data_IF_023555901452
#
_entry.id   IF_023555901452
#
_cell.length_a   1.000
_cell.length_b   1.000
_cell.length_c   1.000
_cell.angle_alpha   90.00
_cell.angle_beta   90.00
_cell.angle_gamma   90.00
#
_symmetry.space_group_name_H-M   'P 1'
#
loop_
_entity.id
_entity.type
_entity.pdbx_description
1 polymer ?
#
# COMPACT_ATOMS: atom_id res chain seq x y z
N UNK A 1 -6.75 15.68 7.36
CA UNK A 1 -8.09 15.14 8.61
C UNK A 1 -8.06 13.31 8.77
N UNK A 2 -8.09 13.01 9.68
CA UNK A 2 -7.84 11.78 10.21
C UNK A 2 -9.34 11.95 11.43
N UNK A 3 -10.30 10.78 11.41
CA UNK A 3 -11.31 10.42 12.58
C UNK A 3 -11.94 8.60 12.44
N UNK A 4 -12.13 8.12 13.64
CA UNK A 4 -12.41 7.20 14.22
C UNK A 4 -14.10 7.28 14.21
N UNK A 5 -14.83 6.15 12.82
CA UNK A 5 -15.99 5.59 13.61
C UNK A 5 -16.04 4.57 13.75
N UNK A 6 -16.47 4.80 15.53
CA UNK A 6 -16.43 4.07 16.47
C UNK A 6 -17.73 2.96 16.21
N UNK A 7 -18.59 2.86 15.24
CA UNK A 7 -19.81 2.31 15.25
C UNK A 7 -19.34 1.21 13.93
N UNK A 8 -18.45 1.62 13.13
CA UNK A 8 -18.34 0.83 11.85
C UNK A 8 -16.80 0.47 12.17
N UNK A 9 -16.27 0.67 13.16
CA UNK A 9 -14.97 0.45 13.48
C UNK A 9 -14.20 0.92 12.01
N UNK A 10 -13.91 2.07 11.82
CA UNK A 10 -13.16 2.13 10.66
C UNK A 10 -12.56 3.33 10.96
N UNK A 11 -11.18 3.89 10.67
CA UNK A 11 -10.35 5.07 10.35
C UNK A 11 -11.01 5.11 8.84
N UNK A 12 -11.07 6.64 9.18
CA UNK A 12 -11.19 7.29 7.91
C UNK A 12 -10.07 8.39 7.42
N UNK A 13 -9.61 8.89 6.62
CA UNK A 13 -8.82 10.01 5.80
C UNK A 13 -9.11 10.39 4.95
N UNK A 14 -9.08 11.58 4.73
CA UNK A 14 -9.61 12.91 3.41
C UNK A 14 -7.87 12.69 2.63
N UNK A 15 -8.16 12.29 1.36
CA UNK A 15 -6.77 12.52 0.43
C UNK A 15 -7.48 12.59 -0.59
N UNK A 16 -6.10 12.90 -1.67
CA UNK A 16 -6.84 13.37 -3.61
C UNK A 16 -5.94 12.85 -3.80
N UNK A 17 -6.24 12.00 -5.36
CA UNK A 17 -5.22 11.52 -6.05
C UNK A 17 -4.39 12.62 -6.58
N UNK A 18 -3.38 11.54 -6.81
CA UNK A 18 -1.65 12.31 -6.96
C UNK A 18 -1.57 11.77 -8.50
N UNK A 19 -1.43 10.28 -8.54
CA UNK A 19 -1.43 10.24 -10.01
C UNK A 19 -1.95 9.14 -10.64
N UNK A 20 -2.19 8.79 -11.84
CA UNK A 20 -2.49 7.90 -12.37
C UNK A 20 -2.19 6.65 -13.01
N UNK A 21 -0.68 7.06 -13.58
CA UNK A 21 -0.13 6.36 -14.40
C UNK A 21 1.07 6.09 -14.21
N UNK A 22 2.34 5.62 -13.00
CA UNK A 22 3.19 5.93 -12.63
C UNK A 22 3.46 4.36 -11.87
N UNK A 23 4.56 4.08 -12.14
CA UNK A 23 5.54 2.58 -11.14
C UNK A 23 5.00 3.31 -9.64
N UNK A 24 4.64 2.36 -8.59
CA UNK A 24 4.06 2.67 -7.23
C UNK A 24 5.16 1.92 -6.49
N UNK A 25 5.82 2.89 -5.54
CA UNK A 25 6.23 2.71 -4.09
C UNK A 25 5.09 2.54 -2.91
N UNK A 26 4.32 3.07 -3.14
CA UNK A 26 3.77 3.53 -2.02
C UNK A 26 2.04 3.46 -3.05
N UNK A 27 0.63 2.91 -2.25
CA UNK A 27 -0.67 3.41 -2.80
C UNK A 27 -0.96 4.80 -2.12
N UNK A 28 -0.50 5.02 -1.01
CA UNK A 28 -1.09 6.08 -0.02
C UNK A 28 0.35 6.74 0.64
N UNK A 29 0.78 8.57 0.38
CA UNK A 29 1.84 9.12 1.41
C UNK A 29 1.17 9.88 2.07
N UNK A 30 1.92 10.36 2.91
CA UNK A 30 1.32 11.22 3.83
C UNK A 30 1.84 12.67 3.51
N UNK A 31 1.18 14.12 3.31
CA UNK A 31 1.37 14.63 2.48
C UNK A 31 2.14 14.31 1.30
N UNK A 32 2.98 15.45 0.70
CA UNK A 32 2.84 15.29 -0.92
C UNK A 32 4.66 15.20 -1.22
N UNK A 33 5.45 14.95 -0.29
CA UNK A 33 6.88 14.57 -1.04
C UNK A 33 6.86 13.17 -1.84
N UNK A 34 6.04 12.54 -1.48
CA UNK A 34 5.95 10.99 -2.13
C UNK A 34 4.93 10.96 -3.18
N UNK A 35 4.18 12.17 -3.37
CA UNK A 35 3.12 12.45 -4.37
C UNK A 35 3.49 11.44 -5.35
N UNK A 36 4.81 11.66 -6.33
CA UNK A 36 5.01 11.51 -7.10
C UNK A 36 5.78 10.01 -7.86
N UNK A 37 5.60 9.02 -6.85
CA UNK A 37 5.33 7.62 -6.57
C UNK A 37 3.91 6.97 -5.66
N UNK A 38 3.13 7.80 -5.82
CA UNK A 38 2.06 7.46 -4.76
C UNK A 38 0.83 7.44 -5.70
N UNK A 39 -0.22 6.46 -5.55
CA UNK A 39 -1.79 6.85 -6.19
C UNK A 39 -2.51 8.18 -5.24
N UNK A 40 -2.55 8.27 -4.32
CA UNK A 40 -3.37 8.98 -3.30
C UNK A 40 -2.12 9.55 -2.07
N UNK A 41 -2.28 10.99 -2.01
CA UNK A 41 -1.76 11.56 -1.01
C UNK A 41 -2.80 12.00 0.28
N UNK A 42 -2.65 11.89 1.34
CA UNK A 42 -3.33 11.93 2.77
C UNK A 42 -2.87 13.26 3.61
N UNK A 43 -3.55 14.10 4.03
CA UNK A 43 -3.33 15.19 5.02
C UNK A 43 -3.37 14.65 6.33
N UNK A 44 -3.13 13.59 6.65
CA UNK A 44 -3.30 12.69 7.88
C UNK A 44 -1.84 12.20 8.39
N UNK A 45 -1.21 12.99 9.05
CA UNK A 45 0.61 12.32 9.77
C UNK A 45 -0.11 10.62 10.08
N UNK A 46 1.20 10.07 9.27
CA UNK A 46 1.63 8.61 10.11
C UNK A 46 1.08 7.95 11.51
N UNK A 47 1.64 8.74 12.13
CA UNK A 47 1.11 8.15 13.89
C UNK A 47 0.25 8.56 14.01
N UNK A 48 -0.62 9.52 13.65
CA UNK A 48 -2.36 9.41 13.99
C UNK A 48 -3.04 8.27 13.31
N UNK A 49 -2.75 7.80 12.18
CA UNK A 49 -3.21 6.64 11.44
C UNK A 49 -2.57 5.47 12.61
N UNK A 50 -1.54 5.67 12.59
CA UNK A 50 -0.86 4.41 13.24
C UNK A 50 -2.03 4.35 15.17
N UNK A 51 -1.52 5.39 15.22
CA UNK A 51 -2.67 5.42 16.92
C UNK A 51 -3.91 5.08 16.67
N UNK A 52 -5.02 5.54 15.51
CA UNK A 52 -5.76 5.27 14.98
C UNK A 52 -5.83 3.47 14.62
N UNK A 53 -5.68 3.05 14.43
CA UNK A 53 -5.24 1.89 13.64
C UNK A 53 -5.41 0.52 14.94
N UNK A 54 -4.30 0.96 16.19
CA UNK A 54 -4.32 0.68 17.34
C UNK A 54 -5.67 0.81 18.35
N UNK A 55 -5.94 2.06 18.67
CA UNK A 55 -7.60 2.40 19.03
C UNK A 55 -8.65 1.68 18.30
N UNK A 56 -8.67 1.05 17.30
CA UNK A 56 -9.46 0.07 16.50
C UNK A 56 -9.07 -1.44 17.11
N UNK A 57 -8.46 -1.29 17.50
CA UNK A 57 -8.01 -2.85 18.01
C UNK A 57 -7.13 -3.80 17.30
N UNK A 58 -6.28 -3.24 16.48
CA UNK A 58 -5.49 -3.61 15.09
C UNK A 58 -3.88 -3.98 16.01
N UNK A 59 -3.35 -4.65 15.68
CA UNK A 59 -1.62 -5.18 16.49
C UNK A 59 -1.03 -4.79 15.80
N UNK A 60 0.10 -4.00 15.87
CA UNK A 60 1.89 -3.92 14.74
C UNK A 60 2.15 -4.81 15.00
N UNK A 61 2.71 -5.03 13.57
CA UNK A 61 3.67 -5.80 13.81
C UNK A 61 5.04 -5.72 13.51
N UNK A 62 5.78 -5.88 12.67
CA UNK A 62 7.00 -5.36 12.57
C UNK A 62 7.30 -4.74 10.99
N UNK A 63 8.06 -3.79 11.16
CA UNK A 63 8.16 -3.11 9.47
C UNK A 63 9.47 -4.43 8.95
N UNK A 64 9.54 -4.32 7.37
CA UNK A 64 10.67 -5.08 7.11
C UNK A 64 12.02 -4.95 7.45
N UNK A 65 12.34 -6.27 7.79
CA UNK A 65 14.08 -6.50 8.00
C UNK A 65 14.91 -7.37 6.89
N UNK A 66 15.64 -5.99 6.47
CA UNK A 66 16.51 -6.47 5.27
C UNK A 66 17.94 -7.53 5.51
N UNK A 67 18.31 -7.17 6.98
CA UNK A 67 19.64 -7.76 7.55
C UNK A 67 19.47 -8.55 8.45
N UNK A 68 19.84 -9.67 8.91
CA UNK A 68 21.02 -10.59 8.08
C UNK A 68 20.31 -11.45 7.17
N UNK A 69 19.03 -11.64 7.60
CA UNK A 69 18.49 -12.10 6.49
C UNK A 69 16.80 -11.39 6.04
N UNK A 70 16.31 -11.28 5.03
CA UNK A 70 14.94 -10.60 4.46
C UNK A 70 13.65 -11.35 4.96
N UNK A 71 12.74 -10.52 5.97
CA UNK A 71 11.83 -10.70 6.60
C UNK A 71 10.59 -9.80 6.15
N UNK A 72 9.97 -10.39 5.45
CA UNK A 72 8.29 -9.64 5.58
C UNK A 72 8.00 -8.98 6.52
N UNK A 73 7.39 -7.57 5.94
CA UNK A 73 6.15 -6.97 7.58
C UNK A 73 5.34 -7.96 7.83
N UNK A 74 4.89 -8.21 9.03
CA UNK A 74 3.79 -8.74 9.50
C UNK A 74 3.07 -7.63 10.22
N UNK A 75 1.51 -7.78 11.10
CA UNK A 75 0.83 -7.44 11.83
C UNK A 75 -0.51 -7.64 11.42
N UNK A 76 -1.36 -6.85 12.03
CA UNK A 76 -2.89 -7.45 11.38
C UNK A 76 -3.46 -6.62 10.10
N UNK A 77 -3.90 -7.25 9.39
CA UNK A 77 -4.95 -6.87 7.75
C UNK A 77 -5.23 -6.19 8.17
N UNK A 78 -5.11 -5.05 7.31
CA UNK A 78 -5.64 -3.86 7.26
C UNK A 78 -6.40 -3.78 5.78
N UNK A 79 -7.39 -3.54 5.74
CA UNK A 79 -8.85 -3.74 4.52
C UNK A 79 -8.48 -2.13 4.45
N UNK A 80 -8.77 -1.75 2.86
CA UNK A 80 -8.39 -0.30 2.42
C UNK A 80 -9.53 -0.66 1.07
N UNK A 81 -10.54 1.04 1.44
CA UNK A 81 -11.48 0.79 0.74
C UNK A 81 -11.67 2.17 0.44
N UNK A 82 -11.32 2.87 -1.28
CA UNK A 82 -11.56 4.42 -1.50
C UNK A 82 -12.92 4.35 -1.77
N UNK A 83 -12.83 6.02 -1.58
CA UNK A 83 -14.25 6.47 -1.88
C UNK A 83 -14.42 7.64 -2.32
N UNK A 84 -14.98 8.21 -3.13
CA UNK A 84 -15.46 9.22 -4.09
C UNK A 84 -16.43 9.57 -4.70
N UNK A 85 -16.44 11.10 -5.24
CA UNK A 85 -17.80 11.40 -5.87
C UNK A 85 -17.14 11.40 -7.94
N UNK A 86 -18.15 10.84 -8.20
CA UNK A 86 -17.95 10.99 -9.68
C UNK A 86 -19.45 11.48 -9.99
N UNK A 87 -19.80 12.48 -11.27
CA UNK A 87 -20.67 13.15 -11.78
C UNK A 87 -21.82 13.34 -10.84
N UNK A 88 -21.79 13.39 -9.19
CA UNK A 88 -22.86 13.29 -8.44
C UNK A 88 -23.02 12.05 -7.58
N UNK A 89 -22.67 10.75 -8.20
CA UNK A 89 -22.75 9.69 -7.77
C UNK A 89 -21.57 9.03 -7.27
N UNK A 90 -21.89 8.30 -6.32
CA UNK A 90 -20.93 7.91 -4.74
C UNK A 90 -20.13 6.93 -5.37
N UNK A 91 -18.90 6.61 -5.86
CA UNK A 91 -18.22 5.41 -5.87
C UNK A 91 -17.23 5.13 -4.59
N UNK A 92 -17.23 3.56 -4.88
CA UNK A 92 -16.71 2.65 -3.98
C UNK A 92 -15.08 1.59 -4.75
N UNK A 93 -14.52 1.70 -3.94
CA UNK A 93 -13.63 0.28 -4.55
C UNK A 93 -12.21 -0.59 -3.68
N UNK A 94 -11.97 -1.40 -3.42
CA UNK A 94 -11.02 -1.90 -2.79
C UNK A 94 -9.47 -1.23 -3.19
N UNK A 95 -8.63 -0.24 -2.27
CA UNK A 95 -7.74 -0.28 -2.31
C UNK A 95 -6.30 -0.74 -3.70
N UNK A 96 -6.41 -2.47 -3.47
CA UNK A 96 -5.86 -2.79 -4.22
C UNK A 96 -6.61 -3.10 -5.87
N UNK A 97 -7.61 -2.70 -6.31
CA UNK A 97 -8.17 -2.12 -7.58
C UNK A 97 -8.21 -1.56 -8.36
N UNK A 98 -7.06 -0.31 -7.98
CA UNK A 98 -6.57 0.84 -7.96
C UNK A 98 -4.82 0.24 -8.37
N UNK A 99 -4.10 -0.65 -7.65
CA UNK A 99 -2.97 -1.12 -8.21
C UNK A 99 -2.95 -2.09 -9.31
N UNK A 100 -1.69 -2.33 -10.06
CA UNK A 100 -1.84 -3.40 -10.76
C UNK A 100 -0.14 -3.58 -10.74
N UNK A 101 -0.28 -5.18 -10.54
CA UNK A 101 0.43 -5.96 -10.34
C UNK A 101 1.04 -6.17 -11.74
N UNK A 102 2.77 -5.97 -11.80
CA UNK A 102 3.03 -5.95 -13.10
C UNK A 102 4.01 -7.39 -13.12
N UNK A 103 4.13 -7.83 -11.67
CA UNK A 103 5.64 -8.67 -11.65
C UNK A 103 5.28 -10.20 -12.38
N UNK A 104 4.34 -10.48 -12.80
CA UNK A 104 4.36 -11.65 -13.40
C UNK A 104 4.32 -11.12 -15.43
N UNK A 105 4.78 -10.10 -15.41
CA UNK A 105 5.18 -9.28 -16.95
C UNK A 105 7.15 -9.26 -16.92
N UNK A 106 7.48 -9.02 -15.38
CA UNK A 106 8.92 -9.14 -15.32
C UNK A 106 9.18 -10.82 -15.32
N UNK A 107 8.34 -11.24 -14.78
CA UNK A 107 8.94 -12.81 -15.08
C UNK A 107 8.82 -13.43 -16.35
N UNK A 108 8.28 -13.18 -17.04
CA UNK A 108 8.05 -13.70 -18.36
C UNK A 108 9.32 -12.61 -19.18
N UNK A 109 9.50 -11.76 -19.43
CA UNK A 109 10.29 -11.03 -19.83
C UNK A 109 12.13 -11.42 -19.17
N UNK A 110 12.21 -12.02 -18.37
CA UNK A 110 13.00 -12.57 -17.73
C UNK A 110 13.22 -14.09 -18.50
N UNK A 111 12.24 -15.11 -18.51
CA UNK A 111 11.97 -16.01 -18.90
C UNK A 111 12.43 -16.06 -20.67
N UNK A 112 12.00 -15.15 -20.95
CA UNK A 112 12.20 -15.15 -23.08
C UNK A 112 13.57 -14.51 -23.23
N UNK A 113 14.45 -14.04 -22.20
CA UNK A 113 15.66 -13.39 -22.18
C UNK A 113 16.38 -14.52 -21.89
N UNK A 114 16.33 -16.41 -21.18
CA UNK A 114 16.76 -16.76 -20.78
C UNK A 114 16.64 -17.85 -21.83
N UNK A 115 15.31 -18.28 -22.57
CA UNK A 115 15.12 -19.30 -23.26
C UNK A 115 14.64 -18.15 -24.56
N UNK A 116 16.15 -18.51 -25.75
CA UNK A 116 16.24 -17.79 -26.63
C UNK A 116 15.15 -18.38 -27.65
N UNK A 117 14.50 -17.12 -28.54
CA UNK A 117 13.68 -17.37 -30.08
C UNK A 117 13.29 -18.20 -30.56
N UNK A 118 12.39 -19.20 -29.58
CA UNK A 118 11.55 -20.19 -30.68
C UNK A 118 10.34 -20.32 -29.60
N UNK A 119 9.34 -19.43 -30.17
CA UNK A 119 7.55 -19.57 -30.51
C UNK A 119 6.70 -18.38 -30.21
N UNK A 120 6.11 -18.09 -31.48
CA UNK A 120 5.78 -16.65 -31.73
C UNK A 120 4.78 -16.49 -30.07
N UNK A 121 5.42 -15.88 -29.21
CA UNK A 121 4.35 -15.02 -28.54
C UNK A 121 3.52 -14.29 -28.77
N UNK A 122 2.60 -14.89 -29.22
CA UNK A 122 0.95 -13.94 -29.45
C UNK A 122 0.66 -13.38 -28.32
N UNK A 123 0.77 -11.94 -28.61
CA UNK A 123 0.51 -10.92 -27.34
C UNK A 123 -1.06 -10.89 -26.80
N UNK A 124 -1.63 -11.80 -27.30
CA UNK A 124 -2.62 -11.74 -27.09
C UNK A 124 -3.50 -12.99 -26.34
N UNK A 125 -2.38 -13.80 -25.86
CA UNK A 125 -3.03 -14.80 -25.07
C UNK A 125 -2.31 -14.94 -23.55
N UNK A 126 -2.18 -13.42 -22.95
CA UNK A 126 -1.50 -13.16 -21.94
C UNK A 126 -2.45 -12.13 -21.22
N UNK A 127 -3.43 -11.27 -21.88
CA UNK A 127 -4.14 -10.84 -21.23
C UNK A 127 -4.62 -10.98 -19.35
N UNK A 128 -4.34 -12.28 -19.00
CA UNK A 128 -4.53 -12.38 -17.29
C UNK A 128 -3.46 -11.93 -16.71
N UNK A 129 -2.22 -10.97 -17.50
CA UNK A 129 -1.09 -10.14 -16.68
C UNK A 129 -1.87 -9.21 -16.02
N UNK A 130 -2.84 -8.95 -16.72
CA UNK A 130 -3.36 -7.59 -15.71
C UNK A 130 -4.04 -7.21 -14.52
N UNK A 131 -3.77 -7.76 -13.95
CA UNK A 131 -4.43 -7.90 -12.53
C UNK A 131 -4.24 -7.43 -11.81
N UNK A 132 -5.49 -6.89 -10.23
CA UNK A 132 -5.12 -6.15 -9.51
C UNK A 132 -4.48 -7.03 -8.45
N UNK A 133 -3.42 -6.04 -7.74
CA UNK A 133 -2.52 -6.16 -6.52
C UNK A 133 -3.72 -7.20 -5.75
N UNK A 134 -3.17 -8.61 -5.51
CA UNK A 134 -4.02 -9.51 -4.55
C UNK A 134 -3.25 -10.29 -2.83
N UNK A 135 -2.49 -9.14 -2.64
CA UNK A 135 -1.70 -8.81 -1.56
C UNK A 135 -2.56 -8.05 -0.55
N UNK A 136 -2.90 -8.37 0.54
CA UNK A 136 -3.32 -7.90 1.92
C UNK A 136 -2.09 -6.06 2.10
N UNK A 137 -2.69 -5.62 2.86
CA UNK A 137 -1.91 -4.36 3.88
C UNK A 137 -1.39 -5.42 5.03
N UNK A 138 -0.80 -5.28 5.75
CA UNK A 138 -0.43 -5.57 7.27
C UNK A 138 -0.13 -4.11 8.00
N UNK A 139 -0.51 -4.38 9.39
CA UNK A 139 0.09 -2.92 9.99
C UNK A 139 1.18 -3.80 10.81
N UNK A 140 2.30 -3.14 9.74
CA UNK A 140 3.64 -2.78 10.08
C UNK A 140 3.78 -2.55 11.16
N UNK A 141 3.66 -1.18 11.34
CA UNK A 141 3.64 -0.13 12.62
C UNK A 141 5.12 1.19 12.94
N UNK A 142 5.85 0.99 11.52
CA UNK A 142 6.85 1.48 11.22
C UNK A 142 7.74 1.51 12.49
N UNK A 143 8.56 2.64 12.84
CA UNK A 143 9.59 2.42 14.02
C UNK A 143 9.66 3.98 14.68
N UNK A 144 10.21 3.82 15.76
CA UNK A 144 10.59 5.04 16.44
C UNK A 144 12.39 5.49 16.47
N UNK A 145 12.43 5.98 15.80
CA UNK A 145 14.09 6.25 15.71
C UNK A 145 14.68 7.04 16.85
N UNK A 146 15.94 7.63 17.58
CA UNK A 146 16.37 8.82 18.07
C UNK A 146 16.95 9.44 16.65
N UNK A 147 16.64 10.55 16.43
CA UNK A 147 17.37 11.81 16.25
C UNK A 147 18.67 12.12 16.90
N UNK A 148 19.60 11.59 16.31
CA UNK A 148 21.12 12.39 17.08
C UNK A 148 21.35 13.89 16.86
N UNK A 149 20.60 14.69 16.52
CA UNK A 149 20.89 16.31 16.33
C UNK A 149 20.22 16.65 17.62
N UNK A 150 18.97 16.21 18.13
CA UNK A 150 17.97 16.83 18.68
C UNK A 150 18.38 15.90 20.22
N UNK A 151 18.54 14.84 19.91
CA UNK A 151 18.12 13.50 21.09
C UNK A 151 16.76 13.12 20.95
N UNK A 152 15.62 13.74 20.47
CA UNK A 152 14.53 13.00 20.75
C UNK A 152 13.99 11.84 19.89
N UNK A 153 13.18 11.14 20.23
CA UNK A 153 12.49 9.81 19.64
C UNK A 153 11.45 10.58 18.35
N UNK A 154 11.61 10.08 17.40
CA UNK A 154 10.73 10.11 15.72
C UNK A 154 10.57 9.06 15.21
N UNK A 155 8.87 9.47 14.97
CA UNK A 155 8.18 8.43 14.10
C UNK A 155 8.68 8.22 12.91
N UNK A 156 9.19 7.12 12.61
CA UNK A 156 9.91 7.27 11.15
C UNK A 156 9.18 7.88 10.13
N UNK A 157 7.43 7.15 10.17
CA UNK A 157 7.21 6.84 8.70
C UNK A 157 6.59 8.74 8.69
N UNK A 158 6.40 9.63 9.87
CA UNK A 158 6.15 11.31 9.56
C UNK A 158 7.39 11.89 9.39
N UNK A 159 8.54 11.43 9.12
CA UNK A 159 9.80 11.91 8.45
C UNK A 159 9.44 11.97 6.73
N UNK A 160 9.70 10.26 6.74
CA UNK A 160 9.42 9.73 5.14
C UNK A 160 8.24 9.93 4.58
N UNK A 161 7.10 9.81 5.07
CA UNK A 161 5.64 10.25 4.67
C UNK A 161 5.22 8.94 3.83
N UNK A 162 6.05 7.47 4.14
CA UNK A 162 5.29 6.10 4.08
C UNK A 162 4.25 5.56 4.68
N UNK A 163 2.81 5.66 4.36
CA UNK A 163 1.61 5.69 4.96
C UNK A 163 1.48 3.95 4.49
N UNK A 164 1.17 3.87 3.38
CA UNK A 164 0.50 2.44 2.92
C UNK A 164 1.37 1.98 1.09
N UNK A 165 2.65 1.24 1.89
CA UNK A 165 2.90 0.98 0.89
C UNK A 165 3.20 -0.58 0.06
N UNK A 166 3.60 -0.38 -1.45
CA UNK A 166 3.51 -1.83 -2.13
C UNK A 166 5.17 -2.47 -2.43
N UNK A 167 6.18 -1.17 -2.26
CA UNK A 167 7.14 -1.80 -2.18
C UNK A 167 7.78 -2.03 -0.79
N UNK A 168 8.71 -2.51 -0.03
CA UNK A 168 8.96 -2.82 1.32
C UNK A 168 9.93 -1.51 2.29
N UNK A 169 9.45 -0.77 2.61
CA UNK A 169 9.82 0.31 3.56
C UNK A 169 10.30 -0.24 4.94
N UNK A 170 11.32 0.26 5.73
CA UNK A 170 11.73 -0.13 7.45
C UNK A 170 10.74 0.63 7.97
N UNK A 171 10.17 2.16 7.38
CA UNK A 171 9.59 3.48 7.65
C UNK A 171 8.02 3.42 7.71
N UNK A 172 7.28 2.37 7.06
CA UNK A 172 6.31 1.95 5.96
C UNK A 172 5.24 1.60 7.48
N UNK A 173 4.05 2.20 7.65
CA UNK A 173 2.94 2.06 8.70
C UNK A 173 2.09 0.87 8.09
N UNK A 174 1.75 0.56 6.95
CA UNK A 174 0.87 -0.03 6.77
C UNK A 174 2.30 -0.47 5.25
N UNK A 175 2.03 -1.93 5.13
CA UNK A 175 2.86 -2.74 4.00
C UNK A 175 2.52 -4.32 3.51
N UNK A 176 2.92 -4.74 2.27
CA UNK A 176 2.95 -5.56 1.57
C UNK A 176 3.33 -6.65 2.42
N UNK A 177 2.83 -7.64 3.13
CA UNK A 177 3.70 -8.88 3.64
C UNK A 177 4.72 -10.52 2.85
N UNK A 178 4.89 -9.57 1.60
CA UNK A 178 5.76 -10.43 0.55
C UNK A 178 7.34 -9.33 0.42
N UNK A 179 8.04 -10.00 -0.38
CA UNK A 179 9.46 -9.23 -0.79
C UNK A 179 8.91 -8.56 -2.06
N UNK A 180 8.85 -6.86 -1.82
CA UNK A 180 8.41 -6.17 -2.97
C UNK A 180 9.72 -4.93 -2.82
N UNK A 181 10.65 -4.87 -3.68
CA UNK A 181 11.76 -3.94 -4.03
C UNK A 181 11.06 -2.82 -4.23
N UNK A 182 11.82 -1.65 -3.54
CA UNK A 182 12.14 -0.18 -4.16
C UNK A 182 12.68 0.53 -5.14
N UNK A 183 13.54 -0.61 -5.38
CA UNK A 183 14.72 -0.47 -6.78
C UNK A 183 13.61 -0.34 -7.87
N UNK A 184 13.83 1.03 -8.92
CA UNK A 184 12.92 1.54 -10.07
C UNK A 184 13.56 0.40 -10.71
N UNK A 185 13.91 -0.82 -11.13
CA UNK A 185 14.14 -1.19 -11.90
C UNK A 185 13.35 -2.88 -11.69
N UNK A 186 12.88 -2.61 -10.38
CA UNK A 186 12.42 -3.99 -9.82
C UNK A 186 10.81 -3.47 -9.01
N UNK A 187 10.26 -2.81 -9.09
CA UNK A 187 8.85 -2.32 -9.10
C UNK A 187 7.78 -3.52 -9.62
N UNK A 188 7.21 -3.71 -8.65
CA UNK A 188 6.41 -4.80 -8.60
C UNK A 188 4.88 -4.44 -9.28
N UNK A 189 4.91 -2.98 -8.61
CA UNK A 189 3.53 -2.29 -9.20
C UNK A 189 3.77 -1.20 -9.90
N UNK A 190 1.93 -0.59 -10.61
CA UNK A 190 1.89 0.40 -11.14
C UNK A 190 0.31 0.97 -10.66
N UNK A 191 -0.04 2.07 -11.04
CA UNK A 191 -1.45 2.86 -11.08
C UNK A 191 -1.79 1.71 -12.14
N UNK A 192 -3.35 1.39 -12.03
CA UNK A 192 -4.05 0.97 -12.42
C UNK A 192 -5.28 2.13 -13.72
N UNK A 193 -4.36 2.67 -14.62
CA UNK A 193 -4.75 3.69 -15.13
C UNK A 193 -6.02 4.08 -15.30
N UNK A 194 -6.98 2.86 -15.71
CA UNK A 194 -8.16 2.97 -16.23
C UNK A 194 -9.32 3.18 -15.03
N UNK A 195 -9.13 2.82 -14.27
CA UNK A 195 -9.52 2.47 -12.95
C UNK A 195 -9.32 3.74 -11.47
N UNK A 196 -9.07 4.67 -12.06
CA UNK A 196 -7.94 6.05 -11.11
C UNK A 196 -8.98 6.93 -11.81
N UNK A 197 -9.94 7.69 -11.06
CA UNK A 197 -10.40 9.18 -11.32
C UNK A 197 -8.93 10.31 -11.44
N UNK A 198 -9.30 11.19 -12.23
CA UNK A 198 -8.56 11.98 -12.50
C UNK A 198 -8.06 12.67 -11.24
N UNK A 199 -6.67 12.97 -11.61
CA UNK A 199 -5.58 13.63 -10.72
C UNK A 199 -6.19 14.81 -10.16
N UNK A 200 -6.30 14.94 -9.00
CA UNK A 200 -6.83 16.04 -8.01
C UNK A 200 -8.26 15.87 -7.92
N UNK A 201 -8.85 14.28 -7.72
CA UNK A 201 -10.12 14.22 -7.53
C UNK A 201 -9.46 13.41 -5.43
N UNK A 202 -10.63 14.70 -5.28
CA UNK A 202 -10.85 14.24 -3.45
C UNK A 202 -10.78 12.75 -3.09
N UNK A 203 -10.71 12.07 -2.32
CA UNK A 203 -11.16 11.15 -2.22
C UNK A 203 -11.09 10.78 -0.34
N UNK A 204 -11.46 9.72 0.00
CA UNK A 204 -11.72 9.04 1.43
C UNK A 204 -10.82 7.98 1.23
N UNK A 205 -10.10 7.36 2.31
CA UNK A 205 -9.77 6.51 2.45
C UNK A 205 -10.15 5.86 3.64
N UNK A 206 -11.23 4.48 3.97
CA UNK A 206 -11.10 3.86 4.61
C UNK A 206 -10.61 2.81 5.10
N UNK A 207 -10.09 2.74 6.48
CA UNK A 207 -9.18 1.42 7.03
C UNK A 207 -10.16 0.61 8.11
N UNK A 208 -10.05 -0.57 7.67
CA UNK A 208 -10.53 -1.69 8.73
C UNK A 208 -9.61 -2.56 8.93
N UNK A 209 -9.52 -2.98 10.27
CA UNK A 209 -8.96 -3.92 10.45
C UNK A 209 -9.96 -5.33 10.55
N UNK A 210 -9.25 -6.13 10.10
CA UNK A 210 -10.09 -7.55 9.16
C UNK A 210 -10.49 -8.42 10.22
N UNK A 211 -11.68 -8.79 10.23
CA UNK A 211 -12.43 -9.84 11.77
C UNK A 211 -10.78 -10.62 11.50
N UNK A 212 -10.04 -11.06 13.08
CA UNK A 212 -9.61 -12.20 13.07
C UNK A 212 -11.00 -13.33 13.00
N UNK A 213 -10.32 -13.97 11.99
CA UNK A 213 -11.47 -15.64 11.90
C UNK A 213 -10.82 -16.26 13.26
N UNK A 214 -11.96 -16.10 13.51
CA UNK A 214 -12.23 -17.10 14.52
C UNK A 214 -11.41 -18.45 13.90
N UNK A 215 -10.25 -19.02 14.74
CA UNK A 215 -9.57 -20.68 14.28
C UNK A 215 -10.68 -21.23 14.97
N UNK A 216 -10.53 -22.52 14.37
CA UNK A 216 -11.50 -23.89 14.92
C UNK A 216 -11.62 -24.07 15.99
N UNK A 217 -12.78 -24.00 17.13
CA UNK A 217 -12.79 -24.66 18.70
C UNK A 217 -11.23 -25.81 18.47
N UNK A 218 -10.37 -25.18 19.05
CA UNK A 218 -9.65 -26.33 19.63
C UNK A 218 -10.80 -27.56 20.45
N UNK A 219 -10.67 -28.49 19.99
CA UNK A 219 -11.74 -29.84 20.74
C UNK A 219 -10.19 -31.06 21.57
#
# INVERSE_FOLDING_TARGET
LAWIDPVDRVLVLVGQVCQQDVPLELFACSGRSKAHESVVWVSAAPYVVHAGLLALGAEAGSPVQFNPELRPPTGSVIEIVVRWQEEGVRREIRAQDWVQDISAMYRMFEGVVANHFEDELHPHDHWDAWRSMNYPWVFAGSQFVRDERTGREVYLADMDGELVCVANFASAVLDVPIESSAANAALMFRCFAERIPPIGTPVTLILRPASRSEGPPHQ
#
